data_IF_222943753546
#
_entry.id   IF_222943753546
#
_cell.length_a   1.000
_cell.length_b   1.000
_cell.length_c   1.000
_cell.angle_alpha   90.00
_cell.angle_beta   90.00
_cell.angle_gamma   90.00
#
_symmetry.space_group_name_H-M   'P 1'
#
loop_
_entity.id
_entity.type
_entity.pdbx_description
1 polymer ?
#
# COMPACT_ATOMS: atom_id res chain seq x y z
N UNK A 1 29.48 -0.13 -11.16
CA UNK A 1 28.33 0.51 -10.62
C UNK A 1 28.43 1.85 -12.07
N UNK A 2 27.67 2.12 -12.95
CA UNK A 2 28.16 3.04 -13.81
C UNK A 2 27.02 4.53 -12.65
N UNK A 3 28.31 5.39 -12.44
CA UNK A 3 27.84 6.32 -11.87
C UNK A 3 26.13 7.75 -12.37
N UNK A 4 25.69 7.99 -11.62
CA UNK A 4 24.62 8.58 -12.49
C UNK A 4 25.07 9.94 -12.79
N UNK A 5 24.33 10.43 -14.36
CA UNK A 5 24.31 11.31 -15.46
C UNK A 5 24.25 12.62 -14.46
N UNK A 6 24.79 13.61 -14.66
CA UNK A 6 24.63 14.90 -14.55
C UNK A 6 23.49 15.46 -14.20
N UNK A 7 22.21 15.06 -15.23
CA UNK A 7 20.85 15.34 -15.41
C UNK A 7 20.21 14.72 -14.55
N UNK A 8 20.42 13.02 -13.91
CA UNK A 8 19.61 12.52 -13.12
C UNK A 8 19.96 13.21 -11.36
N UNK A 9 21.17 13.46 -11.49
CA UNK A 9 21.62 14.00 -10.27
C UNK A 9 20.83 15.61 -10.22
N UNK A 10 20.87 16.04 -11.13
CA UNK A 10 20.15 17.56 -11.25
C UNK A 10 18.88 17.42 -11.05
N UNK A 11 18.29 16.58 -11.42
CA UNK A 11 16.62 16.32 -11.21
C UNK A 11 16.69 15.91 -9.82
N UNK A 12 16.85 14.65 -8.89
CA UNK A 12 17.14 14.45 -8.27
C UNK A 12 17.31 15.30 -6.96
N UNK A 13 18.06 16.23 -6.85
CA UNK A 13 18.57 17.38 -6.33
C UNK A 13 17.34 18.31 -6.33
N UNK A 14 16.37 18.78 -7.15
CA UNK A 14 15.52 19.25 -8.10
C UNK A 14 14.21 18.55 -6.91
N UNK A 15 14.17 17.37 -7.02
CA UNK A 15 12.85 16.93 -6.63
C UNK A 15 13.16 17.13 -5.09
N UNK A 16 14.13 16.65 -4.29
CA UNK A 16 14.58 16.60 -3.06
C UNK A 16 14.13 18.29 -2.60
N UNK A 17 14.29 19.54 -3.05
CA UNK A 17 13.91 20.96 -2.87
C UNK A 17 12.69 20.72 -2.70
N UNK A 18 12.04 20.03 -3.80
CA UNK A 18 10.39 20.32 -4.23
C UNK A 18 9.72 19.72 -2.84
N UNK A 19 9.78 18.54 -2.42
CA UNK A 19 9.54 17.57 -1.04
C UNK A 19 9.51 18.72 0.13
N UNK A 20 10.75 19.02 0.18
CA UNK A 20 10.86 19.75 1.45
C UNK A 20 10.25 21.18 1.36
N UNK A 21 9.81 21.61 0.59
CA UNK A 21 8.94 22.77 0.15
C UNK A 21 7.74 23.15 0.53
N UNK A 22 7.31 21.83 -0.29
CA UNK A 22 5.76 21.49 -0.35
C UNK A 22 5.55 19.70 -0.09
N UNK A 23 5.47 19.61 1.17
CA UNK A 23 5.23 17.73 1.94
C UNK A 23 4.30 17.32 1.22
N UNK A 24 4.26 16.16 1.14
CA UNK A 24 3.29 14.71 0.67
C UNK A 24 2.63 14.65 2.14
N UNK A 25 1.15 14.67 2.18
CA UNK A 25 0.64 14.64 3.24
C UNK A 25 0.51 12.72 3.35
N UNK A 26 1.40 12.44 4.72
CA UNK A 26 1.47 10.54 5.12
C UNK A 26 2.85 10.44 4.37
N UNK A 27 3.65 11.06 3.61
CA UNK A 27 4.40 10.46 3.25
C UNK A 27 5.69 11.12 3.29
N UNK A 28 6.86 10.80 3.59
CA UNK A 28 8.27 11.40 4.14
C UNK A 28 9.14 10.37 3.03
N UNK A 29 10.46 11.63 2.59
CA UNK A 29 10.96 10.67 1.89
C UNK A 29 12.64 11.74 2.17
N UNK A 30 13.54 10.76 2.38
CA UNK A 30 15.04 11.61 2.09
C UNK A 30 15.85 10.60 1.08
N UNK A 31 16.66 11.61 0.65
CA UNK A 31 17.98 10.76 0.07
C UNK A 31 18.73 9.93 0.89
N UNK A 32 19.44 8.95 0.60
CA UNK A 32 20.24 8.08 1.48
C UNK A 32 21.63 9.40 1.23
N UNK A 33 22.70 10.10 2.45
CA UNK A 33 23.54 10.45 3.22
C UNK A 33 25.04 10.43 1.71
N UNK A 34 24.96 8.51 1.64
CA UNK A 34 26.21 8.69 0.60
C UNK A 34 25.79 8.22 -1.02
N UNK A 35 24.54 8.23 -1.25
CA UNK A 35 24.11 7.98 -2.34
C UNK A 35 22.44 8.53 -2.79
N UNK A 36 22.72 9.50 -3.93
CA UNK A 36 21.78 9.88 -4.18
C UNK A 36 20.77 9.52 -5.18
N UNK A 37 21.10 8.29 -5.53
CA UNK A 37 20.34 7.50 -6.26
C UNK A 37 19.39 6.05 -5.45
N UNK A 38 19.93 6.19 -4.24
CA UNK A 38 19.04 5.84 -2.97
C UNK A 38 18.14 6.45 -2.01
N UNK A 39 16.97 6.37 -2.28
CA UNK A 39 16.22 7.35 -1.56
C UNK A 39 15.33 5.98 -0.52
N UNK A 40 15.16 6.64 0.93
CA UNK A 40 14.34 6.24 2.11
C UNK A 40 13.00 7.07 2.25
N UNK A 41 11.92 6.18 2.05
CA UNK A 41 10.65 7.02 2.18
C UNK A 41 9.90 6.23 3.54
N UNK A 42 8.75 7.10 4.18
CA UNK A 42 8.35 6.59 5.26
C UNK A 42 6.84 6.84 4.65
N UNK A 43 5.68 5.76 4.37
CA UNK A 43 4.20 5.96 3.90
C UNK A 43 3.69 6.01 5.95
N UNK A 44 2.32 6.84 5.99
CA UNK A 44 1.90 6.52 7.37
C UNK A 44 0.61 6.61 7.18
N UNK A 45 -0.12 5.13 7.38
CA UNK A 45 -1.55 4.46 7.29
C UNK A 45 -2.57 5.36 7.73
N UNK A 46 -3.22 5.99 6.71
CA UNK A 46 -4.44 6.97 6.83
C UNK A 46 -5.63 6.05 7.34
N UNK A 47 -6.17 7.41 8.61
CA UNK A 47 -7.16 7.21 9.31
C UNK A 47 -8.89 5.94 8.68
N UNK A 48 -9.38 5.21 9.46
CA UNK A 48 -10.10 4.71 8.69
C UNK A 48 -10.25 3.31 8.19
N UNK A 49 -8.47 2.70 8.05
CA UNK A 49 -7.94 1.85 6.88
C UNK A 49 -7.19 1.01 8.02
N UNK A 50 -7.18 -0.29 7.66
CA UNK A 50 -6.46 -1.63 8.32
C UNK A 50 -4.97 -1.13 8.44
N UNK A 51 -4.63 0.07 8.35
CA UNK A 51 -3.17 0.41 8.21
C UNK A 51 -2.86 1.55 9.07
N UNK A 52 -4.38 2.22 9.51
CA UNK A 52 -4.40 3.47 10.44
C UNK A 52 -3.33 3.59 11.64
N UNK A 53 -1.97 4.10 11.72
CA UNK A 53 -1.59 4.50 12.80
C UNK A 53 -0.06 3.97 12.33
N UNK A 54 0.03 2.93 11.44
CA UNK A 54 0.80 1.99 10.70
C UNK A 54 2.13 3.64 9.74
N UNK A 55 3.41 2.94 10.07
CA UNK A 55 4.55 3.74 9.91
C UNK A 55 5.67 2.80 8.89
N UNK A 56 5.59 2.58 7.50
CA UNK A 56 6.25 2.27 6.65
C UNK A 56 7.04 2.34 5.93
N UNK A 57 8.21 2.31 6.57
CA UNK A 57 9.58 2.27 5.92
C UNK A 57 10.07 1.76 4.74
N UNK A 58 10.34 2.21 3.64
CA UNK A 58 11.02 1.52 2.49
C UNK A 58 11.92 2.34 1.64
N UNK A 59 12.64 1.66 0.41
CA UNK A 59 13.16 2.60 -0.37
C UNK A 59 12.51 2.73 -1.42
N UNK A 60 13.45 3.84 -2.84
CA UNK A 60 13.54 3.77 -4.12
C UNK A 60 15.07 3.81 -4.33
N UNK A 61 14.87 2.98 -5.29
CA UNK A 61 16.61 3.15 -6.09
C UNK A 61 16.36 3.29 -7.32
N UNK A 62 17.33 4.31 -7.60
CA UNK A 62 16.75 5.27 -8.90
C UNK A 62 18.33 4.55 -10.24
N UNK A 63 17.72 4.15 -11.17
CA UNK A 63 18.56 4.16 -11.98
C UNK A 63 19.17 5.09 -12.78
N UNK A 64 20.56 5.09 -12.99
CA UNK A 64 21.65 6.24 -13.82
C UNK A 64 20.72 6.94 -14.84
N UNK A 65 19.92 6.93 -15.75
CA UNK A 65 18.87 7.51 -16.28
C UNK A 65 17.97 8.00 -15.74
N UNK A 66 17.27 7.86 -14.40
CA UNK A 66 16.26 8.72 -14.30
C UNK A 66 16.65 9.84 -14.64
N UNK A 67 15.51 10.42 -15.18
CA UNK A 67 14.30 10.15 -15.20
C UNK A 67 13.73 9.57 -16.34
N UNK A 68 14.41 9.18 -17.21
CA UNK A 68 13.76 8.44 -18.34
C UNK A 68 13.40 6.89 -18.21
N UNK A 69 14.28 6.57 -17.37
CA UNK A 69 13.86 5.26 -16.53
C UNK A 69 12.97 5.32 -15.09
N UNK A 70 12.32 4.25 -14.73
CA UNK A 70 11.13 4.40 -13.33
C UNK A 70 12.53 4.09 -12.63
N UNK A 71 12.24 4.69 -11.00
CA UNK A 71 12.73 3.64 -9.89
C UNK A 71 12.60 2.61 -9.98
N UNK A 72 13.05 1.51 -8.74
CA UNK A 72 12.57 0.68 -8.40
C UNK A 72 12.34 0.47 -6.89
N UNK A 73 11.44 -0.13 -6.45
CA UNK A 73 10.61 0.24 -5.17
C UNK A 73 10.53 -0.97 -4.26
N UNK A 74 10.87 -0.65 -2.81
CA UNK A 74 10.68 -1.63 -1.97
C UNK A 74 10.31 -1.84 -0.52
N UNK A 75 9.73 -2.10 0.39
CA UNK A 75 9.38 -1.83 1.90
C UNK A 75 9.91 -3.26 2.57
N UNK A 76 10.50 -2.15 3.63
CA UNK A 76 11.23 -3.00 4.68
C UNK A 76 10.33 -3.56 6.07
N UNK A 77 8.98 -2.12 6.30
CA UNK A 77 8.37 -2.81 7.54
C UNK A 77 7.27 -3.74 6.75
N UNK A 78 7.10 -4.50 7.51
CA UNK A 78 5.63 -5.89 7.48
C UNK A 78 4.55 -5.12 7.31
N UNK A 79 3.68 -5.25 6.30
CA UNK A 79 2.92 -4.38 6.32
C UNK A 79 1.44 -4.81 5.74
N UNK A 80 2.06 -6.35 5.71
CA UNK A 80 0.54 -7.52 5.14
C UNK A 80 0.10 -7.07 3.33
N UNK A 81 0.64 -6.01 3.04
CA UNK A 81 0.00 -6.06 1.50
C UNK A 81 1.24 -6.19 0.31
N UNK A 82 2.51 -5.93 0.77
CA UNK A 82 3.59 -6.09 0.15
C UNK A 82 4.51 -7.20 0.96
N UNK A 83 5.25 -7.85 0.08
CA UNK A 83 6.65 -8.67 0.43
C UNK A 83 7.30 -8.23 0.60
N UNK A 84 8.32 -7.59 2.67
CA UNK A 84 9.32 -6.98 2.34
C UNK A 84 10.53 -7.75 1.76
N UNK A 85 11.64 -6.20 1.33
CA UNK A 85 12.67 -6.26 0.76
C UNK A 85 11.87 -7.05 -0.79
N UNK A 86 11.62 -6.94 -1.47
CA UNK A 86 11.22 -7.54 -2.68
C UNK A 86 10.50 -6.26 -3.79
N UNK A 87 11.05 -6.07 -4.95
CA UNK A 87 10.98 -5.38 -5.58
C UNK A 87 9.30 -5.47 -6.34
N UNK A 88 8.67 -4.05 -6.03
CA UNK A 88 7.31 -4.34 -6.49
C UNK A 88 7.08 -3.98 -8.06
N UNK A 89 6.32 -4.57 -8.49
CA UNK A 89 6.10 -3.99 -9.96
C UNK A 89 4.88 -3.45 -10.20
N UNK A 90 4.57 -1.75 -9.76
CA UNK A 90 3.64 -1.07 -10.46
C UNK A 90 3.78 0.12 -11.60
N UNK A 91 2.82 0.37 -12.37
CA UNK A 91 2.27 0.62 -13.20
C UNK A 91 3.52 2.19 -13.29
N UNK A 92 4.23 2.39 -12.56
CA UNK A 92 5.10 3.82 -11.64
C UNK A 92 6.75 3.07 -11.85
N UNK A 93 6.72 1.71 -11.86
CA UNK A 93 8.34 0.84 -11.94
C UNK A 93 8.95 0.34 -12.74
N UNK A 94 10.30 -0.38 -12.78
CA UNK A 94 10.96 -0.81 -13.68
C UNK A 94 10.15 -1.77 -14.54
N UNK A 95 9.38 -2.46 -13.63
CA UNK A 95 8.77 -3.34 -14.76
C UNK A 95 7.76 -3.23 -15.79
N UNK A 96 7.51 -1.90 -16.06
CA UNK A 96 6.72 -1.28 -17.07
C UNK A 96 7.13 -0.06 -17.66
N UNK A 97 8.17 -0.41 -18.32
CA UNK A 97 9.17 1.03 -19.31
C UNK A 97 7.43 1.61 -20.25
N UNK A 98 7.01 1.11 -20.38
CA UNK A 98 5.93 1.59 -21.66
C UNK A 98 4.69 2.45 -20.60
N UNK A 99 4.63 2.19 -19.58
CA UNK A 99 3.76 3.12 -18.84
C UNK A 99 4.40 4.07 -17.89
N UNK A 100 5.56 3.89 -18.07
CA UNK A 100 6.22 5.17 -17.07
C UNK A 100 6.12 6.78 -17.81
N UNK A 101 5.99 7.58 -17.10
CA UNK A 101 5.91 8.76 -17.62
C UNK A 101 6.91 9.73 -16.65
N UNK A 102 8.00 9.98 -17.69
CA UNK A 102 9.35 11.01 -16.57
C UNK A 102 9.31 12.23 -16.35
N UNK A 103 7.77 13.05 -16.03
CA UNK A 103 7.38 13.85 -15.43
C UNK A 103 6.87 13.44 -13.91
N UNK A 104 6.29 12.36 -13.30
CA UNK A 104 6.15 12.37 -12.43
C UNK A 104 7.81 11.96 -11.15
N UNK A 105 7.17 13.10 -10.51
CA UNK A 105 8.08 13.50 -9.06
C UNK A 105 7.58 12.38 -8.26
N UNK A 106 9.38 12.57 -7.40
CA UNK A 106 9.02 11.48 -6.40
C UNK A 106 8.25 11.45 -5.52
N UNK A 107 7.43 12.51 -5.04
CA UNK A 107 6.08 12.82 -4.41
C UNK A 107 4.84 11.86 -5.48
N UNK A 108 4.82 12.03 -6.63
CA UNK A 108 3.67 11.58 -7.52
C UNK A 108 3.87 10.32 -7.29
N UNK A 109 4.97 9.71 -7.21
CA UNK A 109 5.44 8.51 -7.29
C UNK A 109 4.72 7.42 -6.04
N UNK A 110 5.38 7.97 -4.87
CA UNK A 110 4.99 7.74 -3.48
C UNK A 110 3.84 7.53 -2.86
N UNK A 111 3.04 9.17 -4.22
CA UNK A 111 1.29 8.76 -3.46
C UNK A 111 0.89 7.76 -4.32
N UNK A 112 0.97 7.17 -5.46
CA UNK A 112 0.83 6.31 -6.29
C UNK A 112 1.19 5.11 -5.51
N UNK A 113 2.19 4.68 -5.06
CA UNK A 113 2.21 3.81 -4.02
C UNK A 113 1.38 3.40 -3.07
N UNK A 114 1.60 4.92 -2.34
CA UNK A 114 -0.03 4.88 -1.04
C UNK A 114 -0.95 4.72 -1.50
N UNK A 115 -1.80 5.05 -2.83
CA UNK A 115 -2.78 4.22 -3.23
C UNK A 115 -2.82 3.30 -3.47
N UNK A 116 -1.95 2.62 -4.19
CA UNK A 116 -2.07 0.86 -3.87
C UNK A 116 -1.74 -0.07 -2.64
N UNK A 117 -1.19 0.66 -2.03
CA UNK A 117 -1.28 -0.01 -0.31
C UNK A 117 -2.98 -0.35 0.21
N UNK A 118 -3.72 0.70 -0.36
CA UNK A 118 -5.12 0.76 -0.13
C UNK A 118 -5.91 -0.12 -1.13
N UNK A 119 -5.64 -0.63 -2.20
CA UNK A 119 -5.96 -1.29 -3.51
C UNK A 119 -5.86 -2.97 -2.46
N UNK A 120 -6.97 -3.67 -3.62
CA UNK A 120 -6.94 -5.36 -3.04
C UNK A 120 -6.52 -5.60 -4.47
N UNK A 121 -5.87 -5.23 -5.39
CA UNK A 121 -5.49 -5.84 -6.74
C UNK A 121 -4.34 -6.45 -6.59
N UNK A 122 -4.25 -7.72 -6.97
CA UNK A 122 -3.09 -8.79 -6.86
C UNK A 122 -2.20 -7.90 -7.87
N UNK A 123 -0.41 -7.99 -7.40
CA UNK A 123 0.70 -7.60 -8.29
C UNK A 123 1.96 -8.32 -7.78
N UNK A 124 2.99 -8.14 -8.62
CA UNK A 124 4.08 -8.60 -8.27
C UNK A 124 4.47 -8.78 -7.10
N UNK A 125 5.06 -9.03 -6.23
CA UNK A 125 5.24 -8.64 -4.78
C UNK A 125 4.22 -8.52 -3.62
N UNK A 126 2.76 -8.52 -4.24
CA UNK A 126 1.82 -8.50 -3.08
C UNK A 126 2.33 -10.05 -2.31
N UNK A 127 1.32 -9.75 -1.71
CA UNK A 127 0.87 -10.91 -0.18
C UNK A 127 -0.83 -10.46 0.00
N UNK A 128 -1.21 -11.74 0.69
CA UNK A 128 -2.50 -11.86 0.69
C UNK A 128 -2.91 -12.37 2.17
N UNK A 129 -2.91 -11.03 3.27
CA UNK A 129 -2.94 -11.13 4.82
C UNK A 129 -4.61 -11.01 5.28
N UNK A 130 -4.91 -11.23 6.39
CA UNK A 130 -6.39 -10.61 7.26
C UNK A 130 -6.27 -9.47 7.47
N UNK A 131 -7.11 -8.54 7.73
CA UNK A 131 -7.15 -7.27 8.01
C UNK A 131 -6.59 -7.42 9.58
N UNK A 132 -6.87 -8.58 10.44
CA UNK A 132 -6.05 -8.46 12.07
C UNK A 132 -4.67 -8.48 11.88
N UNK A 133 -4.51 -9.00 10.39
CA UNK A 133 -2.57 -9.20 10.28
C UNK A 133 -2.05 -7.75 10.17
N UNK A 134 -2.97 -7.32 9.12
CA UNK A 134 -2.49 -5.66 9.02
C UNK A 134 -2.56 -4.83 10.07
N UNK A 135 -3.66 -4.63 10.91
CA UNK A 135 -4.07 -3.77 11.90
C UNK A 135 -2.66 -4.49 12.86
N UNK A 136 -2.27 -5.89 13.24
CA UNK A 136 -1.49 -5.85 14.34
C UNK A 136 -0.52 -5.28 13.61
N UNK A 137 -0.06 -5.58 12.42
CA UNK A 137 1.66 -4.84 11.83
C UNK A 137 1.55 -3.51 11.54
N UNK A 138 0.52 -3.08 11.26
CA UNK A 138 0.99 -1.62 11.67
C UNK A 138 0.53 -1.29 13.11
N UNK A 139 0.53 -1.19 14.06
CA UNK A 139 0.82 -1.64 15.66
C UNK A 139 2.19 -1.63 15.78
N UNK A 140 2.96 -2.37 15.22
CA UNK A 140 4.21 -3.05 15.53
C UNK A 140 5.45 -2.14 14.88
N UNK A 141 4.80 -1.65 13.20
CA UNK A 141 5.43 -1.32 12.84
C UNK A 141 6.52 -0.03 12.79
N UNK A 142 6.34 0.98 13.91
CA UNK A 142 6.87 1.61 14.61
C UNK A 142 8.36 1.52 15.04
N UNK A 143 7.85 0.40 16.27
CA UNK A 143 8.73 -0.29 16.78
C UNK A 143 9.38 -1.15 16.38
N UNK A 144 9.35 -1.84 14.83
CA UNK A 144 10.03 -2.69 14.15
C UNK A 144 11.03 -1.44 13.38
N UNK A 145 10.50 -0.51 13.38
CA UNK A 145 11.65 0.53 12.19
C UNK A 145 12.41 1.07 12.89
N UNK A 146 12.43 1.48 14.36
CA UNK A 146 13.43 2.14 15.36
C UNK A 146 14.79 0.98 15.53
N UNK A 147 14.22 0.07 15.48
CA UNK A 147 15.73 -1.06 15.65
C UNK A 147 16.75 -0.89 13.98
N UNK A 148 16.20 -0.39 13.25
CA UNK A 148 17.03 -0.07 12.06
C UNK A 148 18.09 1.28 11.92
N UNK A 149 19.11 1.42 12.25
CA UNK A 149 19.94 2.04 12.19
C UNK A 149 19.51 3.37 11.44
N UNK A 150 19.36 2.99 10.01
CA UNK A 150 19.30 3.98 8.77
C UNK A 150 18.17 4.94 9.12
N UNK A 151 16.90 4.01 9.41
CA UNK A 151 15.53 4.88 9.56
C UNK A 151 15.85 5.92 10.92
N UNK A 152 16.61 5.35 11.96
CA UNK A 152 16.50 6.58 13.16
C UNK A 152 17.38 7.60 12.43
N UNK A 153 18.87 7.16 11.99
CA UNK A 153 19.44 8.32 11.30
C UNK A 153 18.23 9.92 10.02
N UNK A 154 17.55 8.74 9.53
CA UNK A 154 16.91 9.71 8.45
C UNK A 154 15.33 10.02 8.77
N UNK A 155 14.73 9.57 9.69
CA UNK A 155 13.27 10.15 10.32
C UNK A 155 13.36 10.07 11.52
N UNK A 156 14.06 11.18 12.42
CA UNK A 156 14.44 11.40 14.10
C UNK A 156 13.06 11.49 14.75
N UNK A 157 12.03 11.91 14.02
CA UNK A 157 10.82 12.52 14.51
C UNK A 157 10.27 11.29 15.37
N UNK A 158 10.19 10.30 14.15
CA UNK A 158 9.46 9.23 14.48
C UNK A 158 10.21 8.18 15.84
N UNK A 159 11.47 8.49 15.98
CA UNK A 159 11.77 8.38 17.45
C UNK A 159 11.09 8.96 18.54
N UNK A 160 11.50 10.14 18.64
CA UNK A 160 10.58 11.20 19.47
C UNK A 160 8.99 10.90 19.47
N UNK A 161 8.41 10.33 18.23
CA UNK A 161 7.23 9.55 18.23
C UNK A 161 7.02 8.77 19.28
N UNK A 162 7.89 7.88 18.85
CA UNK A 162 7.70 6.40 20.16
C UNK A 162 7.89 6.39 21.21
N UNK A 163 8.86 7.38 21.71
CA UNK A 163 9.12 7.75 22.96
C UNK A 163 7.74 8.91 23.42
N UNK A 164 7.24 9.20 23.10
CA UNK A 164 5.84 9.77 23.38
C UNK A 164 4.66 9.05 23.57
N UNK A 165 4.03 7.80 22.66
CA UNK A 165 3.56 6.98 22.43
C UNK A 165 3.85 5.87 24.09
N UNK A 166 5.10 5.55 23.92
CA UNK A 166 5.28 4.87 25.07
C UNK A 166 5.02 5.29 26.41
N UNK A 167 5.37 6.80 26.30
CA UNK A 167 4.87 7.51 27.45
C UNK A 167 3.91 7.54 28.02
N UNK A 168 2.84 8.26 27.45
CA UNK A 168 1.41 8.25 26.78
C UNK A 168 1.20 7.26 27.59
N UNK A 169 0.94 5.82 26.90
CA UNK A 169 0.33 4.45 27.61
C UNK A 169 0.98 3.82 29.07
N UNK A 170 2.05 3.93 29.19
CA UNK A 170 2.58 4.00 31.09
C UNK A 170 2.22 4.92 31.32
N UNK A 171 1.51 6.09 31.06
CA UNK A 171 0.90 6.81 31.95
C UNK A 171 -1.02 6.49 32.63
N UNK A 172 -1.17 5.63 31.58
CA UNK A 172 -2.73 5.51 31.44
C UNK A 172 -2.61 4.19 32.72
N UNK A 173 -4.13 4.33 33.70
CA UNK A 173 -4.00 3.21 34.88
C UNK A 173 -3.94 2.00 34.05
N UNK A 174 -3.59 0.95 34.49
CA UNK A 174 -3.56 -0.60 34.10
C UNK A 174 -5.48 -1.12 34.43
N UNK A 175 -5.75 -1.31 32.76
CA UNK A 175 -6.90 -1.67 32.84
C UNK A 175 -6.73 -3.11 32.89
N UNK A 176 -6.70 -4.23 33.90
CA UNK A 176 -6.96 -5.03 34.28
C UNK A 176 -8.06 -5.71 33.30
N UNK A 177 -7.28 -7.30 32.57
CA UNK A 177 -8.18 -8.13 32.16
C UNK A 177 -9.35 -8.38 33.07
N UNK A 178 -10.47 -7.41 32.50
CA UNK A 178 -11.99 -8.18 33.16
C UNK A 178 -12.34 -9.41 32.18
N UNK A 179 -12.13 -10.21 33.76
CA UNK A 179 -12.46 -11.77 33.65
C UNK A 179 -13.69 -11.80 33.27
N UNK A 180 -14.30 -12.17 31.85
CA UNK A 180 -15.46 -12.36 32.07
C UNK A 180 -16.09 -13.70 33.16
N UNK A 181 -17.01 -13.69 33.34
CA UNK A 181 -18.02 -14.91 34.24
C UNK A 181 -18.11 -16.11 32.90
N UNK A 182 -17.47 -17.29 33.37
CA UNK A 182 -18.16 -18.45 32.78
C UNK A 182 -19.70 -18.84 33.26
N UNK A 183 -20.67 -18.68 33.14
CA UNK A 183 -21.88 -19.13 33.50
C UNK A 183 -22.01 -20.79 32.89
N UNK A 184 -21.37 -21.37 33.69
CA UNK A 184 -21.66 -22.93 33.41
C UNK A 184 -23.49 -22.97 33.64
N UNK A 185 -24.14 -23.19 33.23
CA UNK A 185 -25.97 -24.19 34.11
C UNK A 185 -25.54 -25.67 33.38
N UNK A 186 -25.29 -26.29 34.43
CA UNK A 186 -25.65 -27.74 34.31
C UNK A 186 -27.10 -27.55 35.19
N UNK A 187 -28.25 -28.36 34.12
CA UNK A 187 -29.14 -28.97 34.84
C UNK A 187 -29.55 -30.30 33.72
N UNK A 188 -29.59 -31.50 35.00
CA UNK A 188 -30.08 -32.65 34.18
C UNK A 188 -31.01 -33.31 35.07
N UNK A 189 -31.53 -34.76 34.76
CA UNK A 189 -32.66 -35.69 35.22
C UNK A 189 -33.87 -35.21 35.05
N UNK A 190 -34.78 -36.17 34.74
CA UNK A 190 -34.98 -37.66 34.64
C UNK A 190 -36.13 -38.08 34.34
N UNK A 191 -36.54 -39.46 33.37
CA UNK A 191 -37.68 -40.14 33.16
C UNK A 191 -39.30 -39.78 34.15
N UNK A 192 -39.80 -40.26 32.86
CA UNK A 192 -40.44 -41.62 32.96
C UNK A 192 -41.26 -41.87 32.02
N UNK A 193 -41.62 -43.48 31.54
CA UNK A 193 -42.23 -43.94 30.55
C UNK A 193 -43.61 -44.19 30.96
N UNK A 194 -44.69 -44.37 29.59
CA UNK A 194 -44.87 -45.19 28.65
C UNK A 194 -46.26 -45.69 27.92
N UNK A 195 -46.95 -46.46 26.89
CA UNK A 195 -46.51 -46.98 25.51
C UNK A 195 -48.00 -46.58 24.59
N UNK A 196 -47.39 -46.98 23.26
CA UNK A 196 -48.07 -48.20 22.02
C UNK A 196 -48.84 -47.82 21.62
N UNK A 197 -49.57 -47.99 20.25
CA UNK A 197 -49.40 -48.49 19.21
C UNK A 197 -49.25 -48.48 17.78
N UNK A 198 -48.70 -49.12 16.77
CA UNK A 198 -49.13 -49.35 15.56
C UNK A 198 -49.26 -48.04 14.51
N UNK A 199 -49.25 -48.03 12.67
CA UNK A 199 -47.83 -49.08 12.29
C UNK A 199 -47.78 -48.35 10.91
N UNK A 200 -46.53 -49.09 10.33
CA UNK A 200 -46.39 -49.13 8.70
C UNK A 200 -46.02 -47.93 8.16
N UNK A 201 -45.31 -47.72 6.73
CA UNK A 201 -43.86 -48.34 6.52
C UNK A 201 -43.66 -47.71 5.20
N UNK A 202 -42.67 -48.16 4.63
CA UNK A 202 -41.36 -47.42 4.24
C UNK A 202 -41.23 -47.07 2.69
N UNK A 203 -39.94 -46.04 2.10
CA UNK A 203 -38.51 -46.99 1.92
C UNK A 203 -38.14 -45.63 0.97
N UNK A 204 -36.98 -45.61 1.21
CA UNK A 204 -36.14 -44.27 0.80
C UNK A 204 -35.18 -44.10 -0.46
N UNK A 205 -34.02 -42.76 -0.33
CA UNK A 205 -32.82 -42.87 -0.62
C UNK A 205 -32.51 -42.69 -1.93
N UNK A 206 -31.57 -41.64 -2.66
CA UNK A 206 -30.14 -41.07 -2.78
C UNK A 206 -29.71 -42.18 -4.11
N UNK A 207 -28.90 -41.47 -4.52
CA UNK A 207 -27.51 -41.90 -5.54
C UNK A 207 -27.26 -40.96 -6.88
N UNK A 208 -25.96 -40.42 -6.68
CA UNK A 208 -25.41 -39.36 -7.91
C UNK A 208 -25.36 -40.58 -9.04
N UNK A 209 -24.44 -39.85 -9.88
CA UNK A 209 -23.47 -40.41 -11.19
C UNK A 209 -23.52 -40.60 -12.55
N UNK A 210 -22.52 -39.36 -13.05
CA UNK A 210 -21.66 -39.17 -14.54
C UNK A 210 -22.20 -40.31 -15.62
N UNK A 211 -22.03 -39.42 -16.85
CA UNK A 211 -21.19 -39.53 -17.92
C UNK A 211 -21.40 -39.92 -19.47
N UNK A 212 -21.72 -39.48 -20.47
CA UNK A 212 -20.78 -39.44 -21.89
C UNK A 212 -21.46 -40.61 -22.62
N UNK A 213 -21.44 -39.57 -24.16
CA UNK A 213 -21.21 -40.03 -25.30
C UNK A 213 -21.93 -39.80 -26.61
N UNK A 214 -22.01 -39.11 -27.62
CA UNK A 214 -21.73 -39.19 -29.39
C UNK A 214 -23.17 -39.26 -30.28
N UNK A 215 -23.43 -38.04 -30.75
CA UNK A 215 -23.24 -38.54 -32.22
C UNK A 215 -24.48 -38.35 -32.79
N UNK A 216 -25.22 -37.75 -33.42
CA UNK A 216 -25.56 -37.66 -35.50
C UNK A 216 -25.73 -36.61 -35.75
N UNK A 217 -25.83 -36.74 -36.89
CA UNK A 217 -25.94 -35.62 -38.04
C UNK A 217 -27.24 -35.21 -38.92
N UNK A 218 -27.93 -33.68 -39.31
CA UNK A 218 -28.49 -33.77 -41.01
C UNK A 218 -29.37 -32.49 -40.46
N UNK A 219 -29.51 -31.47 -40.86
CA UNK A 219 -29.18 -30.91 -41.81
C UNK A 219 -29.72 -29.57 -42.80
N UNK A 220 -29.26 -28.72 -43.43
CA UNK A 220 -29.30 -27.03 -44.19
C UNK A 220 -30.75 -27.23 -44.29
N UNK A 221 -30.80 -25.48 -44.25
CA UNK A 221 -32.12 -24.61 -44.93
C UNK A 221 -32.12 -23.19 -44.62
N UNK A 222 -31.85 -22.32 -45.26
CA UNK A 222 -31.32 -20.71 -45.57
C UNK A 222 -31.50 -19.47 -44.82
N UNK A 223 -30.35 -18.64 -45.24
CA UNK A 223 -30.79 -16.99 -44.95
C UNK A 223 -31.69 -16.36 -45.39
N UNK A 224 -32.26 -15.65 -44.29
CA UNK A 224 -33.09 -14.18 -44.81
C UNK A 224 -32.30 -13.09 -43.61
N UNK A 225 -31.41 -12.07 -44.87
CA UNK A 225 -31.85 -10.60 -44.07
C UNK A 225 -32.11 -9.91 -44.00
N UNK A 226 -32.62 -9.27 -42.86
CA UNK A 226 -32.41 -7.36 -43.43
C UNK A 226 -31.35 -6.78 -42.27
N UNK A 227 -30.88 -5.48 -42.14
CA UNK A 227 -31.03 -4.57 -42.99
C UNK A 227 -29.86 -3.57 -42.11
N UNK A 228 -29.43 -2.64 -42.83
CA UNK A 228 -28.21 -1.49 -42.31
C UNK A 228 -29.22 -0.44 -41.40
N UNK A 229 -29.20 -0.68 -40.10
CA UNK A 229 -29.50 0.46 -39.08
C UNK A 229 -28.52 1.44 -39.01
N UNK A 230 -28.88 2.78 -39.22
CA UNK A 230 -27.81 4.19 -39.03
C UNK A 230 -27.69 4.15 -37.31
N UNK A 231 -26.49 4.46 -36.79
CA UNK A 231 -26.19 5.23 -35.40
C UNK A 231 -27.03 6.21 -35.05
N UNK A 232 -27.73 5.96 -33.92
CA UNK A 232 -28.44 7.35 -33.23
C UNK A 232 -27.20 8.18 -32.74
N UNK A 233 -27.70 9.15 -32.72
CA UNK A 233 -26.91 10.30 -32.26
C UNK A 233 -26.57 10.21 -30.77
N UNK A 234 -25.01 10.30 -30.67
CA UNK A 234 -24.69 10.51 -28.89
C UNK A 234 -25.57 11.61 -27.77
N UNK A 235 -26.64 11.27 -26.61
CA UNK A 235 -26.67 12.07 -25.88
C UNK A 235 -25.99 12.22 -24.94
N UNK A 236 -25.15 13.66 -24.45
CA UNK A 236 -24.33 13.66 -23.53
C UNK A 236 -25.07 13.87 -22.08
N UNK A 237 -25.27 12.66 -21.52
CA UNK A 237 -25.41 13.11 -20.08
C UNK A 237 -24.33 13.05 -18.88
N UNK A 238 -23.69 14.04 -18.57
CA UNK A 238 -22.63 14.30 -17.82
C UNK A 238 -23.28 13.66 -16.29
N UNK A 239 -23.00 12.74 -15.46
CA UNK A 239 -23.21 12.94 -14.13
C UNK A 239 -22.38 12.28 -13.17
N UNK A 240 -22.03 13.24 -12.61
CA UNK A 240 -21.32 12.66 -11.37
C UNK A 240 -19.56 13.14 -11.27
N UNK A 241 -19.58 14.50 -10.89
CA UNK A 241 -17.85 14.64 -10.45
C UNK A 241 -18.01 15.92 -9.10
N UNK A 242 -18.14 15.69 -8.17
CA UNK A 242 -17.73 16.96 -7.28
C UNK A 242 -18.63 16.65 -5.68
N UNK A 243 -17.79 15.70 -5.30
CA UNK A 243 -18.10 15.49 -3.67
C UNK A 243 -16.20 15.89 -3.54
N UNK A 244 -15.29 17.18 -3.55
CA UNK A 244 -14.31 17.55 -3.50
C UNK A 244 -13.84 18.81 -2.75
N UNK A 245 -14.95 19.74 -2.16
CA UNK A 245 -14.57 20.81 -1.48
C UNK A 245 -15.11 21.36 -0.34
N UNK A 246 -15.47 19.70 0.82
CA UNK A 246 -15.93 20.57 2.54
C UNK A 246 -15.13 19.88 3.45
N UNK A 247 -13.39 19.14 3.00
CA UNK A 247 -12.80 18.83 4.20
C UNK A 247 -11.34 19.91 3.94
N UNK A 248 -11.50 20.99 3.40
CA UNK A 248 -10.24 22.00 3.33
C UNK A 248 -10.12 23.13 4.58
N UNK A 249 -10.83 22.73 5.95
CA UNK A 249 -10.54 23.60 7.07
C UNK A 249 -10.88 22.97 8.44
N UNK A 250 -10.61 22.12 8.88
CA UNK A 250 -10.13 21.91 10.31
C UNK A 250 -8.84 20.78 10.61
N UNK A 251 -7.87 21.14 10.21
CA UNK A 251 -6.78 21.31 10.83
C UNK A 251 -5.37 21.98 10.74
N UNK A 252 -5.76 23.05 10.51
CA UNK A 252 -4.09 24.10 11.36
C UNK A 252 -4.41 24.97 12.41
N UNK A 253 -4.00 23.94 13.09
CA UNK A 253 -3.05 24.62 14.71
C UNK A 253 -2.36 23.57 15.09
N UNK A 254 -1.03 23.54 15.12
CA UNK A 254 0.08 22.91 15.46
C UNK A 254 0.81 21.61 14.95
N UNK A 255 1.34 22.23 13.84
CA UNK A 255 2.65 20.88 14.36
C UNK A 255 4.46 22.26 13.29
N UNK A 256 5.06 22.54 14.37
CA UNK A 256 6.11 23.03 13.99
C UNK A 256 6.70 21.78 13.24
N UNK A 257 6.90 22.27 11.95
CA UNK A 257 8.01 21.46 10.83
C UNK A 257 9.05 21.19 11.65
N UNK A 258 9.85 20.22 11.65
CA UNK A 258 11.43 20.31 12.34
C UNK A 258 12.19 20.16 11.11
N UNK A 259 12.08 20.30 9.69
CA UNK A 259 12.44 20.28 8.81
C UNK A 259 13.32 21.17 8.25
N UNK A 260 13.40 22.09 8.73
CA UNK A 260 14.54 23.52 8.47
C UNK A 260 16.07 23.28 9.14
N UNK A 261 15.88 22.07 10.05
CA UNK A 261 17.87 22.21 10.01
C UNK A 261 18.64 21.77 9.78
N UNK A 262 17.82 20.75 8.36
CA UNK A 262 19.18 19.90 7.79
C UNK A 262 19.53 20.44 6.45
N UNK A 263 19.31 21.66 6.20
CA UNK A 263 19.49 22.59 4.90
C UNK A 263 21.30 23.14 5.35
N UNK A 264 21.78 23.01 6.20
CA UNK A 264 23.14 23.38 7.11
C UNK A 264 24.04 22.46 7.17
N UNK A 265 23.73 21.58 6.50
CA UNK A 265 24.93 20.02 6.85
C UNK A 265 25.33 19.55 5.44
N UNK A 266 24.52 20.21 4.83
CA UNK A 266 25.03 19.90 2.89
C UNK A 266 25.88 20.11 2.54
N UNK A 267 26.99 19.61 2.30
CA UNK A 267 28.74 20.25 2.03
C UNK A 267 28.15 19.81 0.30
N UNK A 268 28.61 20.56 -0.48
CA UNK A 268 28.81 20.50 -1.71
C UNK A 268 29.56 18.55 -2.03
N UNK A 269 28.55 18.05 -3.09
CA UNK A 269 29.13 16.25 -3.64
C UNK A 269 30.58 16.44 -3.98
N UNK A 270 31.91 15.37 -3.54
CA UNK A 270 33.30 15.97 -4.31
C UNK A 270 32.94 14.87 -5.71
N UNK A 271 32.46 15.10 -6.82
CA UNK A 271 32.40 14.42 -7.98
C UNK A 271 32.33 15.32 -9.28
N UNK A 272 32.96 16.71 -9.48
CA UNK A 272 32.89 17.24 -10.58
C UNK A 272 34.29 17.87 -10.32
N UNK A 273 35.44 16.53 -11.33
CA UNK A 273 36.85 17.32 -11.50
C UNK A 273 36.55 17.70 -12.87
N UNK A 274 36.51 19.09 -13.16
CA UNK A 274 36.74 20.17 -14.29
C UNK A 274 37.77 19.82 -14.85
N UNK A 275 38.60 18.47 -16.13
CA UNK A 275 39.48 18.79 -16.50
C UNK A 275 39.72 20.39 -17.45
N UNK A 276 40.45 21.14 -16.90
CA UNK A 276 41.29 22.24 -17.69
C UNK A 276 42.21 21.45 -18.46
N UNK A 277 42.08 21.57 -20.37
CA UNK A 277 43.29 21.45 -20.79
C UNK A 277 44.00 23.23 -21.18
N UNK A 278 45.19 23.00 -20.85
CA UNK A 278 45.78 24.38 -21.19
C UNK A 278 45.95 24.29 -22.96
N UNK A 279 45.76 24.61 -23.62
CA UNK A 279 46.26 25.28 -24.55
C UNK A 279 46.26 26.78 -25.11
#
# INVERSE_FOLDING_TARGET
MAGANKQCMTRLQKEYKSLLKDPVPNITAHPSPSNLLEWHFVLEGAKGTEYEGGVYHGKLVFPPEYPFKPPSISLFTPNGRFATNTKLCLSMTDYHPESWNPMWSVGTILTGLLSFMYDTQSTTGSITTTKQDKERMARESLAFNIKNPTFRKLFPSWVEELSRRTAAEAAQPATAPQAQPLTAKSESEDADQQPQQNGQAPVPSQAEGAAAAAGQRLEQQPQRRPGHHPPQPFGNTIVTLAIVVAVLAAVWVSSSNPGRDMLRSWAPWPGAGAGRSSS
#
